data_IF_008760666464
#
_entry.id   IF_008760666464
#
_cell.length_a   1.000
_cell.length_b   1.000
_cell.length_c   1.000
_cell.angle_alpha   90.00
_cell.angle_beta   90.00
_cell.angle_gamma   90.00
#
_symmetry.space_group_name_H-M   'P 1'
#
loop_
_entity.id
_entity.type
_entity.pdbx_description
1 polymer ?
#
# COMPACT_ATOMS: atom_id res chain seq x y z
N UNK A 1 -1.91 -11.79 9.69
CA UNK A 1 -2.07 -12.41 8.97
C UNK A 1 -1.67 -12.93 8.12
N UNK A 2 -1.45 -14.80 8.07
CA UNK A 2 -0.61 -15.76 7.36
C UNK A 2 0.32 -15.74 5.95
N UNK A 3 1.79 -15.01 5.81
CA UNK A 3 2.39 -14.95 4.51
C UNK A 3 2.58 -16.19 3.89
N UNK A 4 2.11 -16.41 2.49
CA UNK A 4 2.26 -17.51 1.66
C UNK A 4 3.04 -17.45 0.83
N UNK A 5 2.54 -16.58 0.56
CA UNK A 5 3.68 -16.02 -0.80
C UNK A 5 3.56 -14.74 -0.81
N UNK A 6 5.02 -13.95 -1.25
CA UNK A 6 5.20 -12.92 -1.10
C UNK A 6 5.92 -12.37 -2.91
N UNK A 7 6.12 -11.41 -3.54
CA UNK A 7 6.62 -10.86 -5.13
C UNK A 7 6.64 -9.24 -4.58
N UNK A 8 8.03 -9.36 -5.03
CA UNK A 8 9.04 -7.83 -4.74
C UNK A 8 7.84 -7.02 -6.01
N UNK A 9 7.14 -5.97 -5.67
CA UNK A 9 6.99 -4.85 -7.12
C UNK A 9 8.00 -3.98 -7.24
N UNK A 10 8.15 -3.22 -6.21
CA UNK A 10 9.10 -2.03 -6.48
C UNK A 10 9.37 -1.39 -5.18
N UNK A 11 10.48 -0.25 -4.89
CA UNK A 11 10.55 0.78 -3.52
C UNK A 11 10.46 1.68 -4.01
N UNK A 12 9.80 2.77 -2.97
CA UNK A 12 9.69 4.31 -3.15
C UNK A 12 10.18 4.63 -1.41
N UNK A 13 10.41 6.40 -1.39
CA UNK A 13 10.63 6.87 -0.16
C UNK A 13 10.09 6.19 1.19
N UNK A 14 9.46 5.84 1.25
CA UNK A 14 8.69 5.26 2.46
C UNK A 14 8.57 4.01 2.50
N UNK A 15 8.62 2.87 1.69
CA UNK A 15 8.36 1.50 1.55
C UNK A 15 8.93 0.89 0.52
N UNK A 16 9.41 -0.66 0.57
CA UNK A 16 9.55 -1.77 -0.13
C UNK A 16 7.89 -2.20 -0.40
N UNK A 17 7.32 -2.24 -1.56
CA UNK A 17 5.96 -2.69 -1.85
C UNK A 17 6.43 -4.06 -2.75
N UNK A 18 5.36 -5.36 -1.87
CA UNK A 18 5.10 -6.25 -2.06
C UNK A 18 3.73 -6.92 -2.29
N UNK A 19 3.84 -7.66 -3.67
CA UNK A 19 1.89 -8.63 -3.57
C UNK A 19 2.53 -9.91 -2.87
N UNK A 20 1.80 -10.02 -1.68
CA UNK A 20 1.48 -11.43 -1.08
C UNK A 20 0.23 -11.96 -0.99
N UNK A 21 0.26 -13.09 -1.20
CA UNK A 21 -1.40 -13.87 -1.34
C UNK A 21 -1.96 -13.82 -2.90
N UNK A 22 -1.34 -13.58 -3.37
CA UNK A 22 -1.71 -12.87 -4.44
C UNK A 22 -3.09 -11.82 -4.50
N UNK A 23 -3.34 -11.31 -3.43
CA UNK A 23 -4.19 -10.71 -2.84
C UNK A 23 -4.21 -9.57 -2.43
N UNK A 24 -3.53 -8.80 -1.93
CA UNK A 24 -2.94 -7.86 -1.04
C UNK A 24 -1.62 -7.42 -1.00
N UNK A 25 -1.39 -6.13 -1.02
CA UNK A 25 0.02 -5.21 -0.99
C UNK A 25 0.49 -5.22 0.41
N UNK A 26 1.86 -5.38 0.95
CA UNK A 26 2.42 -5.61 1.71
C UNK A 26 3.36 -4.30 1.21
N UNK A 27 3.26 -2.88 1.99
CA UNK A 27 4.14 -1.88 2.12
C UNK A 27 5.17 -2.44 3.63
N UNK A 28 6.33 -2.50 3.51
CA UNK A 28 7.80 -2.45 4.48
C UNK A 28 8.65 -0.98 4.34
N UNK A 29 8.35 -0.99 5.42
CA UNK A 29 8.65 0.61 5.91
C UNK A 29 10.35 0.55 5.63
N UNK A 30 10.95 1.28 4.72
CA UNK A 30 12.49 1.26 4.97
C UNK A 30 13.02 2.28 5.32
N UNK A 31 12.52 3.53 6.27
CA UNK A 31 13.13 4.43 7.25
C UNK A 31 12.29 4.84 8.48
N UNK A 32 12.65 5.22 9.47
CA UNK A 32 12.34 5.45 11.11
C UNK A 32 11.08 6.25 10.66
N UNK A 33 10.51 6.71 9.56
CA UNK A 33 9.56 7.57 9.54
C UNK A 33 7.96 6.83 8.37
N UNK A 34 8.30 5.83 8.39
CA UNK A 34 7.45 5.01 7.38
C UNK A 34 6.40 4.75 7.96
N UNK A 35 6.97 4.16 8.99
CA UNK A 35 5.49 3.85 10.16
C UNK A 35 4.15 4.99 10.63
N UNK A 36 5.17 6.00 11.12
CA UNK A 36 3.83 7.06 11.05
C UNK A 36 3.12 7.75 9.88
N UNK A 37 3.71 7.64 8.78
CA UNK A 37 3.18 8.00 7.21
C UNK A 37 2.32 7.25 7.48
N UNK A 38 2.44 5.44 7.37
CA UNK A 38 1.57 4.81 7.56
C UNK A 38 0.04 5.45 8.55
N UNK A 39 0.36 5.26 9.81
CA UNK A 39 -0.63 5.84 10.42
C UNK A 39 -1.67 6.89 10.16
N UNK A 40 -0.97 8.24 9.49
CA UNK A 40 -1.34 9.01 9.17
C UNK A 40 -2.77 8.76 7.66
N UNK A 41 -1.52 8.19 6.92
CA UNK A 41 -2.84 7.74 5.32
C UNK A 41 -3.78 7.20 5.49
N UNK A 42 -3.36 5.68 6.99
CA UNK A 42 -4.47 4.86 7.10
C UNK A 42 -5.81 6.03 7.87
N UNK A 43 -5.86 6.85 8.54
CA UNK A 43 -6.38 7.84 9.31
C UNK A 43 -6.93 8.86 8.19
N UNK A 44 -6.66 9.30 7.24
CA UNK A 44 -6.79 9.79 5.94
C UNK A 44 -7.75 8.94 5.29
N UNK A 45 -7.77 7.68 5.07
CA UNK A 45 -8.72 7.22 4.27
C UNK A 45 -9.44 6.59 5.08
N UNK A 46 -10.01 6.86 6.48
CA UNK A 46 -10.94 6.17 7.33
C UNK A 46 -12.40 7.61 7.13
N UNK A 47 -11.15 8.84 6.93
CA UNK A 47 -12.46 9.99 6.23
C UNK A 47 -12.92 9.51 4.90
N UNK A 48 -12.38 8.91 4.20
CA UNK A 48 -12.77 8.48 2.45
C UNK A 48 -13.56 7.23 2.37
N UNK A 49 -14.30 6.94 3.38
CA UNK A 49 -14.88 5.67 3.24
C UNK A 49 -16.07 5.62 2.61
N UNK A 50 -16.88 6.85 2.63
CA UNK A 50 -17.97 7.16 2.09
C UNK A 50 -18.06 7.54 0.40
N UNK A 51 -17.11 7.98 0.01
CA UNK A 51 -16.39 7.70 -1.38
C UNK A 51 -17.10 6.46 -2.29
N UNK A 52 -17.77 6.69 -3.28
CA UNK A 52 -18.51 5.49 -4.13
C UNK A 52 -17.45 5.74 -5.73
N UNK A 53 -17.60 6.92 -5.80
CA UNK A 53 -16.76 7.23 -7.11
C UNK A 53 -15.74 6.34 -7.81
N UNK A 54 -14.77 5.84 -6.58
CA UNK A 54 -13.42 5.63 -6.69
C UNK A 54 -13.37 4.31 -5.47
N UNK A 55 -12.79 3.18 -6.62
CA UNK A 55 -11.93 1.88 -5.46
C UNK A 55 -10.95 2.83 -4.59
N UNK A 56 -10.72 2.57 -3.34
CA UNK A 56 -9.93 3.46 -2.57
C UNK A 56 -9.05 2.10 -1.72
N UNK A 57 -8.09 2.40 -1.73
CA UNK A 57 -7.34 0.87 -0.65
C UNK A 57 -7.92 0.76 0.87
N UNK A 58 -8.70 -0.42 1.31
CA UNK A 58 -8.74 -1.04 2.51
C UNK A 58 -7.65 -1.39 2.91
N UNK A 59 -7.60 -0.87 4.03
CA UNK A 59 -6.14 -1.10 4.99
C UNK A 59 -6.59 -2.16 5.40
N UNK A 60 -5.93 -3.09 5.67
CA UNK A 60 -6.36 -4.95 6.51
C UNK A 60 -5.65 -4.70 7.38
N UNK A 61 -4.22 -3.82 7.83
CA UNK A 61 -3.51 -3.93 8.89
C UNK A 61 -2.55 -3.50 9.38
N UNK A 62 -1.92 -2.30 9.88
CA UNK A 62 -1.10 -1.82 10.34
C UNK A 62 0.23 -2.54 11.26
N UNK A 63 0.68 -2.55 11.00
CA UNK A 63 2.07 -3.18 11.97
C UNK A 63 3.06 -2.53 12.57
N UNK A 64 2.70 -2.45 13.97
CA UNK A 64 3.74 -1.91 14.66
C UNK A 64 5.42 -1.60 14.26
N UNK A 65 6.37 -1.32 14.35
CA UNK A 65 7.99 -1.56 14.25
C UNK A 65 8.08 -3.05 15.18
N UNK A 66 8.38 -3.32 14.48
CA UNK A 66 9.08 -4.88 15.54
C UNK A 66 10.43 -5.92 15.03
N UNK A 67 10.52 -6.53 15.20
CA UNK A 67 11.77 -7.65 14.97
C UNK A 67 12.15 -7.58 13.22
N UNK A 68 10.43 -8.30 13.30
CA UNK A 68 10.41 -8.72 11.51
C UNK A 68 10.57 -7.22 10.64
N UNK A 69 9.53 -6.56 11.05
CA UNK A 69 9.31 -4.97 10.67
C UNK A 69 10.33 -3.97 11.09
N UNK A 70 11.31 -3.75 11.00
CA UNK A 70 12.12 -2.51 11.60
C UNK A 70 11.44 -1.29 11.58
N UNK A 71 10.89 -1.29 10.57
CA UNK A 71 10.38 0.37 10.76
C UNK A 71 8.50 0.37 10.36
N UNK A 72 8.38 -0.72 11.13
CA UNK A 72 6.87 -1.02 10.48
C UNK A 72 6.36 -1.29 9.41
N UNK A 73 5.33 -1.75 8.60
CA UNK A 73 4.47 -1.74 7.61
C UNK A 73 3.23 -1.90 8.05
N UNK A 74 2.28 -2.28 6.50
CA UNK A 74 1.11 -1.73 6.56
C UNK A 74 0.66 -2.87 5.30
N UNK A 75 -0.63 -3.27 5.33
CA UNK A 75 -1.46 -4.29 4.28
C UNK A 75 -2.38 -4.19 3.44
N UNK A 76 -2.81 -3.75 2.86
CA UNK A 76 -3.97 -3.25 2.03
C UNK A 76 -4.42 -4.18 1.21
N UNK A 77 -5.56 -4.13 1.00
CA UNK A 77 -6.17 -5.21 -0.36
C UNK A 77 -6.03 -4.19 -1.35
N UNK A 78 -5.45 -5.79 -2.36
CA UNK A 78 -4.76 -4.96 -4.01
C UNK A 78 -5.81 -4.51 -4.90
N UNK A 79 -5.99 -3.29 -5.62
CA UNK A 79 -6.51 -3.20 -6.34
C UNK A 79 -6.15 -3.54 -7.72
N UNK A 80 -6.88 -4.14 -8.78
CA UNK A 80 -6.05 -4.23 -9.93
C UNK A 80 -6.22 -3.42 -10.91
N UNK A 81 -5.27 -2.65 -11.79
CA UNK A 81 -5.79 -1.74 -12.42
C UNK A 81 -3.91 -1.06 -13.29
N UNK A 82 -4.78 -0.25 -14.03
CA UNK A 82 -2.68 0.54 -14.38
C UNK A 82 -3.06 1.49 -14.31
N UNK A 83 -1.38 2.16 -13.93
CA UNK A 83 -1.42 3.70 -13.76
C UNK A 83 -1.32 4.40 -15.25
N UNK A 84 -2.21 4.68 -14.77
CA UNK A 84 -2.67 6.55 -15.89
C UNK A 84 -1.50 7.30 -15.90
N UNK A 85 -0.69 6.54 -17.12
CA UNK A 85 0.40 7.65 -17.41
C UNK A 85 0.50 8.85 -18.52
N UNK A 86 1.11 9.82 -18.61
CA UNK A 86 1.33 10.74 -19.85
C UNK A 86 0.83 10.31 -21.08
N UNK A 87 1.21 9.02 -21.33
CA UNK A 87 1.22 8.38 -22.45
C UNK A 87 -0.04 7.72 -23.19
N UNK A 88 -0.79 7.71 -21.97
CA UNK A 88 -2.28 6.74 -21.99
C UNK A 88 -3.00 8.02 -22.34
N UNK A 89 -2.95 9.55 -22.05
CA UNK A 89 -3.42 10.57 -21.76
C UNK A 89 -3.91 11.14 -23.14
N UNK A 90 -2.07 11.07 -24.02
CA UNK A 90 -2.28 11.50 -25.40
C UNK A 90 -2.64 10.39 -26.50
N UNK A 91 -2.72 9.17 -26.26
CA UNK A 91 -3.46 8.42 -27.07
C UNK A 91 -4.70 8.71 -27.51
N UNK A 92 -5.56 9.10 -26.47
CA UNK A 92 -6.97 9.09 -26.52
C UNK A 92 -7.57 11.33 -27.14
N UNK A 93 -6.70 11.52 -27.22
CA UNK A 93 -6.89 12.75 -28.23
C UNK A 93 -5.99 12.75 -29.83
#
# INVERSE_FOLDING_TARGET
MEIKSKKYINEGFNSKAYIINDEYILLEGVNKNSYDNYKKYSESLNKLVDVKSLQIPNIIELIAPNNEFPNGAMVYKMIKGHTFTKSYIDKVY
#
